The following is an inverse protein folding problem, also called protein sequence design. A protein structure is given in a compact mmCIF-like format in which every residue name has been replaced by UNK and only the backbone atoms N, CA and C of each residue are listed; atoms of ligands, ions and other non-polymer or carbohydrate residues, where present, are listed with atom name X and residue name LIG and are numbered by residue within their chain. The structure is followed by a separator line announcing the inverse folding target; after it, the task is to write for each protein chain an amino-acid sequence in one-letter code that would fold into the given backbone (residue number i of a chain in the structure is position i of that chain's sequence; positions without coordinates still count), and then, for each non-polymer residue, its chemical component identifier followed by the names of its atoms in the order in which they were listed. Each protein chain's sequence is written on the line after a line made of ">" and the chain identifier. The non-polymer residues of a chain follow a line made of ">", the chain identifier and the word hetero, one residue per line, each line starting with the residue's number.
data_IF_569340172936
#
_entry.id   IF_569340172936
#
_cell.length_a   1.000
_cell.length_b   1.000
_cell.length_c   1.000
_cell.angle_alpha   90.00
_cell.angle_beta   90.00
_cell.angle_gamma   90.00
#
_symmetry.space_group_name_H-M   'P 1'
#
loop_
_entity.id
_entity.type
_entity.pdbx_description
1 polymer ?
#
# COMPACT_ATOMS: atom_id res chain seq x y z
N UNK A 1 14.77 15.87 -7.42
CA UNK A 1 14.27 14.77 -8.04
C UNK A 1 12.52 14.47 -7.02
N UNK A 2 11.69 14.39 -8.53
CA UNK A 2 9.96 14.17 -8.32
C UNK A 2 9.89 12.80 -8.09
N UNK A 3 8.75 12.53 -7.27
CA UNK A 3 8.59 11.35 -6.92
C UNK A 3 8.65 10.66 -8.01
N UNK A 4 7.66 11.16 -9.36
CA UNK A 4 7.95 10.18 -10.58
C UNK A 4 9.31 9.59 -11.55
N UNK A 5 10.47 11.03 -10.85
CA UNK A 5 11.98 10.47 -11.00
C UNK A 5 11.95 8.78 -10.34
N UNK A 6 11.87 9.03 -8.95
CA UNK A 6 11.77 8.27 -8.23
C UNK A 6 11.63 6.83 -8.58
N UNK A 7 10.52 7.18 -9.07
CA UNK A 7 9.55 5.54 -9.54
C UNK A 7 10.54 5.11 -11.08
N UNK A 8 10.98 5.71 -11.73
CA UNK A 8 11.42 5.73 -12.73
C UNK A 8 12.73 5.11 -12.45
N UNK A 9 14.02 5.75 -11.70
CA UNK A 9 14.63 5.37 -10.63
C UNK A 9 14.74 3.51 -10.32
N UNK A 10 13.81 3.24 -9.48
CA UNK A 10 13.53 2.10 -8.87
C UNK A 10 12.93 1.31 -10.08
N UNK A 11 12.57 1.38 -11.16
CA UNK A 11 12.12 0.58 -12.22
C UNK A 11 10.58 0.39 -11.49
N UNK A 12 9.62 1.16 -11.01
CA UNK A 12 8.41 1.00 -10.68
C UNK A 12 7.35 1.44 -12.19
N UNK A 13 6.46 0.52 -11.94
CA UNK A 13 5.74 1.47 -13.19
C UNK A 13 3.98 1.21 -12.00
N UNK A 14 3.81 2.39 -11.42
CA UNK A 14 1.99 2.02 -11.09
C UNK A 14 1.35 1.46 -11.64
N UNK A 15 0.25 0.57 -11.12
CA UNK A 15 -0.96 0.14 -11.26
C UNK A 15 -1.84 1.30 -11.65
N UNK A 16 -2.62 1.04 -12.73
CA UNK A 16 -4.14 1.13 -12.72
C UNK A 16 -4.65 1.86 -11.14
N UNK A 17 -5.51 2.87 -10.86
CA UNK A 17 -6.07 2.73 -9.86
C UNK A 17 -7.59 1.96 -9.73
N UNK A 18 -7.43 1.09 -8.45
CA UNK A 18 -8.74 0.53 -8.80
C UNK A 18 -9.49 0.94 -8.60
N UNK A 19 -11.16 0.24 -8.84
CA UNK A 19 -12.61 0.86 -8.57
C UNK A 19 -13.44 0.69 -7.70
N UNK A 20 -14.26 1.53 -6.97
CA UNK A 20 -14.81 0.76 -5.93
C UNK A 20 -15.64 -0.84 -6.42
N UNK A 21 -15.68 -1.10 -5.64
CA UNK A 21 -16.28 -2.67 -5.57
C UNK A 21 -17.89 -2.76 -5.31
N UNK A 22 -18.47 -1.68 -4.58
CA UNK A 22 -19.49 -1.52 -3.82
C UNK A 22 -20.03 0.07 -3.47
N UNK A 23 -21.08 0.77 -2.48
CA UNK A 23 -21.63 1.50 -2.36
C UNK A 23 -20.24 2.96 -1.53
N UNK A 24 -19.07 2.80 -2.42
CA UNK A 24 -18.11 3.75 -1.11
C UNK A 24 -17.42 4.47 -2.07
N UNK A 25 -16.61 5.14 -2.12
CA UNK A 25 -15.40 5.65 -2.99
C UNK A 25 -14.28 5.19 -2.54
N UNK A 26 -13.19 5.42 -3.52
CA UNK A 26 -11.96 4.72 -3.10
C UNK A 26 -10.80 5.66 -2.17
N UNK A 27 -11.51 7.11 -2.03
CA UNK A 27 -10.86 8.14 -1.75
C UNK A 27 -11.32 8.78 -1.60
N UNK A 28 -11.12 9.61 -0.08
CA UNK A 28 -11.64 11.16 0.39
C UNK A 28 -10.87 12.21 0.90
N UNK A 29 -10.87 13.23 0.65
CA UNK A 29 -10.06 14.43 1.30
C UNK A 29 -10.69 15.29 1.88
N UNK A 30 -9.88 15.33 3.01
CA UNK A 30 -10.70 16.43 4.16
C UNK A 30 -9.90 17.11 4.73
N UNK A 31 -9.77 18.68 4.48
CA UNK A 31 -8.90 19.63 4.93
C UNK A 31 -7.40 18.95 3.79
N UNK A 32 -6.87 18.89 4.87
CA UNK A 32 -5.11 18.33 4.49
C UNK A 32 -4.91 16.81 4.93
N UNK A 33 -6.52 15.96 4.78
CA UNK A 33 -5.50 14.45 4.93
C UNK A 33 -6.68 14.11 3.95
N UNK A 34 -5.98 13.10 3.08
CA UNK A 34 -6.26 12.00 2.49
C UNK A 34 -6.75 10.50 3.06
N UNK A 35 -7.97 10.43 2.74
CA UNK A 35 -8.28 8.72 3.30
C UNK A 35 -8.49 7.81 2.10
N UNK A 36 -7.60 6.73 2.04
CA UNK A 36 -7.98 5.86 1.10
C UNK A 36 -8.06 4.44 1.91
N UNK A 37 -9.78 4.50 0.69
CA UNK A 37 -10.12 3.02 1.32
C UNK A 37 -9.21 1.75 1.20
N UNK A 38 -10.03 0.46 2.27
CA UNK A 38 -9.04 -0.71 1.85
C UNK A 38 -9.05 -1.33 0.90
N UNK A 39 -7.71 -1.54 0.98
CA UNK A 39 -6.86 -2.00 -0.54
C UNK A 39 -6.14 -3.50 -0.39
N UNK A 40 -6.43 -4.75 -0.83
CA UNK A 40 -6.13 -5.92 -1.02
C UNK A 40 -5.77 -6.49 -2.05
N UNK A 41 -4.90 -7.66 -1.73
CA UNK A 41 -3.66 -8.22 -2.68
C UNK A 41 -4.67 -8.21 -4.04
N UNK A 42 -3.25 -7.90 -5.34
CA UNK A 42 -4.44 -8.58 -6.81
C UNK A 42 -4.45 -10.00 -6.83
N UNK A 43 -5.36 -10.45 -7.68
CA UNK A 43 -5.71 -11.79 -8.47
C UNK A 43 -4.43 -12.21 -8.74
N UNK A 44 -3.20 -11.55 -8.90
CA UNK A 44 -1.69 -12.67 -9.32
C UNK A 44 -1.30 -13.06 -7.49
N UNK A 45 -1.65 -12.12 -6.88
CA UNK A 45 -1.13 -12.64 -5.23
C UNK A 45 -1.51 -14.10 -4.91
N UNK A 46 -1.12 -15.12 -3.91
CA UNK A 46 -1.09 -16.29 -3.64
C UNK A 46 -2.33 -15.93 -2.64
N UNK A 47 -3.61 -16.73 -2.20
CA UNK A 47 -4.31 -16.61 -1.55
C UNK A 47 -4.69 -18.00 -0.28
N UNK A 48 -5.76 -17.51 0.56
CA UNK A 48 -5.29 -18.19 1.61
C UNK A 48 -4.81 -17.56 2.65
N UNK A 49 -4.65 -18.29 4.30
CA UNK A 49 -3.95 -17.91 5.36
C UNK A 49 -2.59 -17.88 5.29
N UNK A 50 -1.96 -16.94 5.65
CA UNK A 50 -0.28 -16.57 5.72
C UNK A 50 0.16 -17.75 7.21
N UNK A 51 0.94 -18.27 6.82
CA UNK A 51 1.37 -19.42 7.75
C UNK A 51 0.92 -20.71 7.44
N UNK A 52 -0.46 -20.71 6.79
CA UNK A 52 -0.76 -22.00 6.18
C UNK A 52 -0.81 -22.25 5.10
N UNK A 53 -1.44 -21.57 4.04
CA UNK A 53 -1.48 -21.81 2.62
C UNK A 53 -0.28 -20.74 1.63
N UNK A 54 -0.28 -19.90 2.52
CA UNK A 54 0.99 -18.43 1.87
C UNK A 54 1.81 -18.48 2.92
N UNK A 55 3.39 -18.52 2.38
CA UNK A 55 4.50 -18.04 2.61
C UNK A 55 4.24 -16.50 2.95
N UNK A 56 5.49 -16.18 4.33
CA UNK A 56 5.86 -14.86 4.77
C UNK A 56 6.22 -14.31 3.94
N UNK A 57 6.97 -14.50 2.67
CA UNK A 57 7.90 -13.85 1.65
C UNK A 57 6.74 -13.98 0.91
N UNK A 58 5.38 -14.31 0.47
CA UNK A 58 4.42 -14.39 -0.69
C UNK A 58 3.62 -13.49 -0.42
N UNK A 59 3.18 -13.33 1.27
CA UNK A 59 2.79 -12.20 1.61
C UNK A 59 3.35 -11.14 1.73
N UNK A 60 4.39 -11.01 1.95
CA UNK A 60 5.23 -9.88 2.04
C UNK A 60 5.47 -9.00 0.53
N UNK A 61 5.10 -9.88 -0.42
CA UNK A 61 5.27 -9.29 -2.30
C UNK A 61 3.70 -8.95 -2.36
N UNK A 62 2.70 -9.63 -1.65
CA UNK A 62 1.39 -8.94 -1.78
C UNK A 62 1.24 -8.34 -0.77
N UNK A 63 1.89 -7.68 0.03
CA UNK A 63 1.73 -6.28 1.02
C UNK A 63 2.59 -5.28 0.05
N UNK A 64 3.34 -5.38 -0.70
CA UNK A 64 4.41 -4.58 -1.61
C UNK A 64 2.95 -4.07 -2.84
N UNK A 65 2.78 -4.98 -2.81
CA UNK A 65 1.36 -4.56 -4.15
C UNK A 65 0.43 -3.95 -3.88
N UNK A 66 -0.08 -4.03 -2.59
CA UNK A 66 -1.07 -3.49 -1.96
C UNK A 66 -0.69 -2.03 -1.85
N UNK A 67 0.82 -2.03 -1.53
CA UNK A 67 1.62 -0.41 -1.41
C UNK A 67 1.58 0.25 -2.68
N UNK A 68 1.51 -0.37 -3.96
CA UNK A 68 1.90 0.43 -5.12
C UNK A 68 0.35 0.47 -5.71
N UNK A 69 -0.41 -0.24 -4.98
CA UNK A 69 -2.18 0.27 -5.64
C UNK A 69 -2.54 1.51 -4.62
N UNK A 70 -1.99 1.82 -3.24
CA UNK A 70 -2.26 2.84 -2.68
C UNK A 70 -1.88 4.04 -3.51
N UNK A 71 -0.24 4.12 -3.59
CA UNK A 71 -0.11 5.35 -4.35
C UNK A 71 -0.53 5.48 -5.65
N UNK A 72 -1.08 4.34 -6.82
CA UNK A 72 -1.84 4.94 -7.48
C UNK A 72 -2.95 5.22 -7.27
N UNK A 73 -3.33 5.28 -6.17
CA UNK A 73 -4.96 5.90 -5.42
C UNK A 73 -4.73 7.33 -5.27
N UNK A 74 -3.81 7.52 -4.36
CA UNK A 74 -3.05 8.53 -4.22
C UNK A 74 -2.92 9.77 -5.04
N UNK A 75 -2.05 9.15 -6.25
CA UNK A 75 -1.87 9.84 -7.55
C UNK A 75 -3.23 10.35 -8.20
N UNK A 76 -4.09 9.89 -8.74
CA UNK A 76 -5.46 9.36 -9.19
C UNK A 76 -6.08 11.01 -8.31
N UNK A 77 -6.17 10.55 -6.85
CA UNK A 77 -6.66 12.03 -6.01
C UNK A 77 -5.88 13.20 -6.03
N UNK A 78 -4.99 13.10 -6.22
CA UNK A 78 -3.37 14.75 -6.43
C UNK A 78 -3.47 14.65 -7.44
N UNK A 79 -4.82 14.61 -9.03
CA UNK A 79 -4.48 14.94 -10.18
C UNK A 79 -3.17 14.43 -11.20
N UNK A 80 -2.29 13.39 -10.73
CA UNK A 80 -1.42 12.81 -11.24
C UNK A 80 -0.20 13.11 -10.30
N UNK A 81 -0.15 14.03 -9.13
CA UNK A 81 0.78 14.58 -8.57
C UNK A 81 1.32 14.28 -7.31
N UNK A 82 2.24 12.81 -6.99
CA UNK A 82 2.66 12.47 -5.85
C UNK A 82 3.60 13.39 -4.95
N UNK A 83 4.23 14.49 -5.55
CA UNK A 83 5.08 15.65 -4.72
C UNK A 83 3.82 16.40 -4.32
N UNK A 84 2.52 15.75 -4.14
CA UNK A 84 1.38 17.33 -2.99
C UNK A 84 1.61 16.03 -1.62
N UNK A 85 2.11 15.25 -1.94
CA UNK A 85 2.01 14.74 0.05
C UNK A 85 2.94 15.21 0.43
N UNK A 86 2.89 15.53 1.36
CA UNK A 86 4.07 16.13 2.47
C UNK A 86 4.14 15.31 3.49
N UNK A 87 3.35 14.07 3.91
CA UNK A 87 3.77 12.94 4.76
C UNK A 87 2.76 11.99 4.73
N UNK A 88 3.18 10.66 4.92
CA UNK A 88 2.11 9.55 5.02
C UNK A 88 1.96 9.26 6.73
N UNK A 89 0.93 9.02 6.96
CA UNK A 89 0.45 9.56 8.13
C UNK A 89 0.01 8.26 9.13
N UNK A 90 -0.67 7.59 9.32
CA UNK A 90 -0.85 6.09 9.35
C UNK A 90 -1.47 4.65 8.27
N UNK A 91 -0.49 3.61 8.55
CA UNK A 91 -1.20 2.54 7.65
C UNK A 91 -1.83 1.58 8.87
N UNK A 92 -2.75 1.14 8.49
CA UNK A 92 -3.14 0.09 9.43
C UNK A 92 -3.23 -1.16 8.38
N UNK A 93 -2.74 -2.01 8.86
CA UNK A 93 -2.38 -3.30 7.92
C UNK A 93 -3.65 -4.56 8.66
N UNK A 94 -4.31 -5.47 7.91
CA UNK A 94 -4.78 -6.66 8.07
C UNK A 94 -4.50 -7.76 7.92
N UNK A 95 -4.06 -8.97 7.92
CA UNK A 95 -3.57 -9.98 7.54
C UNK A 95 -4.23 -11.42 8.26
N UNK A 96 -4.76 -11.81 7.15
CA UNK A 96 -5.48 -13.20 7.35
C UNK A 96 -4.79 -13.77 7.64
N UNK A 97 -4.82 -14.68 8.39
CA UNK A 97 -3.55 -15.79 8.80
C UNK A 97 -3.78 -17.28 9.75
N UNK A 98 -3.23 -18.03 9.61
CA UNK A 98 -3.28 -19.46 10.71
C UNK A 98 -3.37 -18.84 12.19
N UNK A 99 -3.71 -19.57 13.34
CA UNK A 99 -4.32 -18.98 14.32
C UNK A 99 -2.98 -19.26 14.94
N UNK A 100 -1.67 -19.97 14.39
CA UNK A 100 -0.32 -19.61 15.48
C UNK A 100 0.56 -18.66 14.49
N UNK A 101 0.27 -18.14 13.88
CA UNK A 101 1.31 -17.33 12.89
C UNK A 101 1.24 -15.77 13.52
N UNK A 102 2.28 -14.95 14.26
CA UNK A 102 2.39 -13.87 15.08
C UNK A 102 3.40 -12.84 14.00
N UNK A 103 3.49 -13.07 12.73
CA UNK A 103 4.54 -12.21 12.29
C UNK A 103 3.48 -11.44 11.08
N UNK A 104 2.52 -10.99 12.16
CA UNK A 104 1.84 -9.89 11.08
C UNK A 104 2.34 -9.03 10.69
N UNK A 105 3.22 -7.88 11.44
CA UNK A 105 4.42 -6.85 11.18
C UNK A 105 5.26 -7.01 9.93
N UNK A 106 6.15 -8.15 9.84
CA UNK A 106 6.46 -8.82 8.50
C UNK A 106 5.81 -8.84 7.50
N UNK A 107 4.68 -9.24 7.79
CA UNK A 107 4.19 -9.10 6.50
C UNK A 107 3.55 -7.79 5.67
N UNK A 108 3.39 -6.55 6.75
CA UNK A 108 3.03 -5.12 6.31
C UNK A 108 4.07 -4.40 5.88
N UNK A 109 5.28 -5.06 6.25
CA UNK A 109 6.41 -4.77 5.97
C UNK A 109 6.39 -4.34 4.80
N UNK A 110 5.97 -5.32 3.57
CA UNK A 110 6.05 -4.98 2.43
C UNK A 110 5.04 -3.80 1.71
N UNK A 111 4.24 -3.39 2.15
CA UNK A 111 3.89 -2.13 2.30
C UNK A 111 4.57 -0.90 2.65
N UNK A 112 5.01 -0.90 3.75
CA UNK A 112 5.98 0.03 4.46
C UNK A 112 7.20 0.26 4.11
N UNK A 113 7.18 -0.43 3.45
CA UNK A 113 8.58 -0.70 2.75
C UNK A 113 8.67 0.02 1.37
N UNK A 114 7.68 0.00 0.53
CA UNK A 114 7.56 0.19 -0.82
C UNK A 114 7.37 2.02 -1.00
N UNK A 115 6.46 2.50 0.04
CA UNK A 115 5.99 3.42 0.59
C UNK A 115 7.20 4.20 1.09
N UNK A 116 8.52 4.01 1.59
CA UNK A 116 9.52 4.38 2.29
C UNK A 116 10.46 4.73 0.98
N UNK A 117 10.65 3.65 0.37
CA UNK A 117 11.21 3.87 -1.30
C UNK A 117 10.91 4.93 -2.15
N UNK A 118 9.58 4.82 -2.11
CA UNK A 118 8.97 5.86 -3.17
C UNK A 118 9.20 7.17 -2.80
N UNK A 119 8.86 7.59 -1.48
CA UNK A 119 8.52 8.69 -1.13
C UNK A 119 9.62 9.11 0.38
N UNK A 120 10.79 8.08 0.15
CA UNK A 120 11.71 8.35 1.14
C UNK A 120 11.00 9.02 2.54
N UNK A 121 11.37 9.56 3.37
CA UNK A 121 11.23 10.22 4.55
C UNK A 121 9.38 10.67 4.87
N UNK A 122 8.86 10.68 3.05
CA UNK A 122 7.56 11.52 3.48
C UNK A 122 6.73 10.19 3.90
N UNK A 123 7.54 8.82 3.82
CA UNK A 123 7.06 7.40 3.41
C UNK A 123 6.73 6.97 4.87
N UNK A 124 7.17 7.71 6.05
CA UNK A 124 7.66 7.09 7.05
C UNK A 124 6.35 7.50 8.06
N UNK A 125 5.21 6.84 8.78
CA UNK A 125 4.28 6.38 8.82
C UNK A 125 3.90 5.88 10.12
N UNK A 126 3.30 6.36 11.05
CA UNK A 126 2.83 5.47 11.79
C UNK A 126 1.98 3.87 11.52
N UNK A 127 2.03 3.21 12.58
CA UNK A 127 1.36 1.56 11.78
C UNK A 127 0.99 1.05 13.12
N UNK A 128 0.05 0.10 12.56
CA UNK A 128 -1.25 -1.03 13.34
C UNK A 128 -1.06 -1.72 12.13
N UNK A 129 -0.32 -3.02 12.79
CA UNK A 129 -0.53 -4.47 12.11
C UNK A 129 -0.97 -5.53 13.02
#
# INVERSE_FOLDING_TARGET
>A
MTTDDRLNELGIELPNPIQPAANYVRHWRTGNLLFISGTGPTDRSPKGKVGADVSLDDAYQAARDVGLQILATAKEALDGDLDRIVHAVKVLGMVNTAPDFLEHPKVINGCSDVLVEVLGERGRHTRSA
#
